data_IF_405067511720
#
_entry.id   IF_405067511720
#
_cell.length_a   1.000
_cell.length_b   1.000
_cell.length_c   1.000
_cell.angle_alpha   90.00
_cell.angle_beta   90.00
_cell.angle_gamma   90.00
#
_symmetry.space_group_name_H-M   'P 1'
#
loop_
_entity.id
_entity.type
_entity.pdbx_description
1 polymer ?
#
# COMPACT_ATOMS: atom_id res chain seq x y z
N UNK A 1 11.61 31.14 -15.57
CA UNK A 1 11.89 29.82 -14.58
C UNK A 1 10.85 29.18 -14.03
N UNK A 2 9.96 28.63 -14.33
CA UNK A 2 8.54 28.52 -13.55
C UNK A 2 8.52 27.55 -12.67
N UNK A 3 9.17 27.34 -11.21
CA UNK A 3 8.98 26.61 -10.11
C UNK A 3 7.91 26.07 -9.97
N UNK A 4 7.36 24.83 -10.73
CA UNK A 4 6.31 24.05 -10.42
C UNK A 4 6.26 23.48 -8.87
N UNK A 5 6.01 24.10 -8.04
CA UNK A 5 4.74 23.67 -6.86
C UNK A 5 4.47 22.30 -7.09
N UNK A 6 4.73 21.23 -7.10
CA UNK A 6 4.18 19.85 -6.21
C UNK A 6 3.22 20.02 -5.37
N UNK A 7 2.08 20.04 -5.55
CA UNK A 7 0.72 19.68 -4.80
C UNK A 7 1.67 18.56 -3.50
N UNK A 8 1.56 19.76 -1.98
CA UNK A 8 1.90 18.22 -1.32
C UNK A 8 0.81 16.91 -1.21
N UNK A 9 1.42 15.57 -1.10
CA UNK A 9 0.25 14.51 -1.42
C UNK A 9 0.08 14.62 0.06
N UNK A 10 -1.38 14.16 0.57
CA UNK A 10 -2.25 14.27 1.67
C UNK A 10 -1.61 12.54 2.16
N UNK A 11 -1.03 12.33 3.65
CA UNK A 11 -0.46 11.91 4.35
C UNK A 11 -0.71 10.63 4.54
N UNK A 12 -2.35 10.60 4.90
CA UNK A 12 -3.09 9.61 4.95
C UNK A 12 -3.34 9.29 3.76
N UNK A 13 -4.06 9.39 2.34
CA UNK A 13 -4.19 9.18 1.54
C UNK A 13 -2.92 8.22 0.68
N UNK A 14 -1.83 8.47 1.05
CA UNK A 14 -0.16 8.17 0.92
C UNK A 14 -0.27 6.60 1.51
N UNK A 15 -0.94 6.64 2.83
CA UNK A 15 -0.64 5.33 3.61
C UNK A 15 -1.57 4.49 2.93
N UNK A 16 -2.93 4.88 2.29
CA UNK A 16 -3.98 4.09 1.48
C UNK A 16 -3.58 3.75 0.05
N UNK A 17 -2.81 4.45 -0.72
CA UNK A 17 -2.47 3.77 -1.35
C UNK A 17 -1.18 3.06 -1.17
N UNK A 18 -0.57 3.14 -0.07
CA UNK A 18 0.68 2.44 0.15
C UNK A 18 0.14 0.51 0.46
N UNK A 19 -1.22 0.61 1.36
CA UNK A 19 -1.66 -0.21 2.21
C UNK A 19 -2.82 -0.87 0.73
N UNK A 20 -2.64 -0.04 -0.38
CA UNK A 20 -3.86 -0.98 -1.43
C UNK A 20 -2.61 -1.28 -2.56
N UNK A 21 -1.25 -0.85 -2.42
CA UNK A 21 -0.47 -1.92 -3.39
C UNK A 21 0.27 -3.06 -2.14
N UNK A 22 0.07 -3.15 -1.67
CA UNK A 22 0.36 -4.10 -0.66
C UNK A 22 -0.82 -5.57 -0.26
N UNK A 23 -1.97 -4.86 -0.42
CA UNK A 23 -2.78 -6.06 -0.78
C UNK A 23 -2.75 -6.63 -1.84
N UNK A 24 -2.48 -5.68 -3.12
CA UNK A 24 -2.63 -6.47 -4.41
C UNK A 24 -1.31 -7.03 -4.46
N UNK A 25 -0.21 -7.81 -3.96
CA UNK A 25 0.06 -8.89 -4.46
C UNK A 25 -0.39 -10.12 -3.08
N UNK A 26 -1.51 -10.26 -2.19
CA UNK A 26 -2.16 -10.56 -1.70
C UNK A 26 -3.12 -11.53 -3.18
N UNK A 27 -3.34 -10.77 -3.99
CA UNK A 27 -4.35 -10.90 -5.14
C UNK A 27 -3.52 -11.40 -6.48
N UNK A 28 -2.01 -11.28 -6.28
CA UNK A 28 -1.38 -11.92 -6.93
C UNK A 28 -1.66 -13.49 -7.54
N UNK A 29 -1.83 -14.02 -8.57
CA UNK A 29 -1.91 -15.90 -8.44
C UNK A 29 -0.30 -16.43 -8.75
N UNK A 30 1.03 -15.85 -8.96
CA UNK A 30 1.92 -15.58 -8.79
C UNK A 30 2.99 -15.54 -7.50
N UNK A 31 2.12 -14.84 -6.38
CA UNK A 31 2.52 -15.05 -5.23
C UNK A 31 2.49 -16.62 -4.81
N UNK A 32 3.29 -16.86 -3.94
CA UNK A 32 3.18 -18.51 -3.05
C UNK A 32 2.02 -18.17 -2.27
N UNK A 33 1.40 -19.08 -1.83
CA UNK A 33 -0.11 -18.89 -1.03
C UNK A 33 0.01 -18.57 0.34
N UNK A 34 1.51 -18.67 0.80
CA UNK A 34 1.69 -18.15 2.09
C UNK A 34 2.29 -16.96 2.25
N UNK A 35 2.77 -16.55 1.60
CA UNK A 35 2.97 -15.11 1.58
C UNK A 35 1.84 -14.52 0.82
N UNK A 36 0.98 -14.76 0.06
CA UNK A 36 0.14 -14.24 0.23
C UNK A 36 -1.30 -13.86 1.41
N UNK A 37 -0.86 -14.59 2.43
CA UNK A 37 -1.10 -14.70 3.21
C UNK A 37 -0.59 -13.73 4.47
N UNK A 38 0.36 -13.60 4.15
CA UNK A 38 1.40 -12.79 5.11
C UNK A 38 1.12 -10.88 4.68
N UNK A 39 1.33 -10.55 3.17
CA UNK A 39 0.40 -9.67 2.77
C UNK A 39 -0.84 -9.14 3.38
N UNK A 40 -1.94 -10.11 3.66
CA UNK A 40 -3.21 -9.83 4.11
C UNK A 40 -2.56 -9.12 5.67
N UNK A 41 -2.07 -10.21 6.42
CA UNK A 41 -1.34 -9.99 7.97
C UNK A 41 -1.08 -8.72 8.13
N UNK A 42 -0.10 -7.75 7.07
CA UNK A 42 0.76 -6.63 7.40
C UNK A 42 -0.21 -5.72 6.61
N UNK A 43 -1.29 -5.53 5.64
CA UNK A 43 -2.04 -4.50 5.82
C UNK A 43 -3.42 -4.56 7.10
N UNK A 44 -4.06 -5.85 7.74
CA UNK A 44 -4.43 -5.15 8.95
C UNK A 44 -3.76 -4.91 9.54
N UNK A 45 -2.46 -4.97 10.02
CA UNK A 45 -1.60 -4.48 11.28
C UNK A 45 -1.25 -2.99 10.69
N UNK A 46 -1.35 -2.23 9.82
CA UNK A 46 -1.19 -1.73 8.88
C UNK A 46 -2.23 -0.22 9.33
N UNK A 47 -3.50 -1.15 9.32
CA UNK A 47 -4.56 -0.48 9.53
C UNK A 47 -5.19 -0.35 10.72
N UNK A 48 -4.90 -1.45 11.40
CA UNK A 48 -5.20 -1.23 12.92
C UNK A 48 -3.99 -0.26 13.85
N UNK A 49 -3.01 0.33 13.24
CA UNK A 49 -2.55 1.40 13.77
C UNK A 49 -2.87 2.63 13.24
#
# INVERSE_FOLDING_TARGET
MSIKLLPLLNRELGQLEFNRRVLAQAENPQTPILERLRFVCIVSSNMDE
#
